data_IF_020915952587
#
_entry.id   IF_020915952587
#
_cell.length_a   1.000
_cell.length_b   1.000
_cell.length_c   1.000
_cell.angle_alpha   90.00
_cell.angle_beta   90.00
_cell.angle_gamma   90.00
#
_symmetry.space_group_name_H-M   'P 1'
#
loop_
_entity.id
_entity.type
_entity.pdbx_description
1 polymer ?
#
# COMPACT_ATOMS: atom_id res chain seq x y z
N UNK A 1 15.25 24.79 38.72
CA UNK A 1 14.75 24.03 37.50
C UNK A 1 13.70 23.86 37.03
N UNK A 2 13.22 25.20 36.40
CA UNK A 2 11.49 24.97 35.95
C UNK A 2 11.07 24.25 35.05
N UNK A 3 10.39 22.81 35.34
CA UNK A 3 9.83 22.02 34.43
C UNK A 3 8.86 22.83 33.46
N UNK A 4 9.12 23.70 32.99
CA UNK A 4 8.24 23.79 31.79
C UNK A 4 7.83 23.06 30.60
N UNK A 5 6.44 22.25 31.48
CA UNK A 5 5.85 21.24 30.75
C UNK A 5 4.51 22.15 30.22
N UNK A 6 4.64 21.61 28.90
CA UNK A 6 3.89 22.46 28.39
C UNK A 6 2.86 21.97 28.05
N UNK A 7 1.36 23.04 28.89
CA UNK A 7 -0.13 23.30 28.89
C UNK A 7 -0.92 23.77 27.76
N UNK A 8 -2.03 23.04 27.59
CA UNK A 8 -2.94 23.74 26.70
C UNK A 8 -3.42 25.33 26.72
N UNK A 9 -2.85 25.91 25.67
CA UNK A 9 -2.66 27.39 25.51
C UNK A 9 -1.18 27.97 25.45
N UNK A 10 -0.03 26.84 25.50
CA UNK A 10 1.37 27.37 25.56
C UNK A 10 1.44 27.48 23.89
N UNK A 11 2.92 27.77 23.78
CA UNK A 11 3.24 27.97 22.49
C UNK A 11 4.36 27.31 21.67
N UNK A 12 4.08 26.39 20.91
CA UNK A 12 5.05 25.29 20.49
C UNK A 12 5.37 25.77 18.34
N UNK A 13 6.72 25.16 18.76
CA UNK A 13 7.12 25.52 17.27
C UNK A 13 6.93 24.02 16.72
N UNK A 14 5.99 24.06 15.25
CA UNK A 14 5.49 22.57 14.49
C UNK A 14 6.01 22.77 13.30
N UNK A 15 5.69 22.23 12.18
CA UNK A 15 5.68 22.24 11.01
C UNK A 15 4.00 22.39 10.57
N UNK A 16 3.81 23.42 10.06
CA UNK A 16 2.42 23.38 10.02
C UNK A 16 1.86 22.94 8.20
N UNK A 17 0.86 21.78 8.11
CA UNK A 17 0.30 21.46 6.94
C UNK A 17 0.00 22.45 5.76
N UNK A 18 -0.58 23.38 6.05
CA UNK A 18 -0.66 24.67 5.20
C UNK A 18 0.49 25.51 4.94
N UNK A 19 1.01 26.01 5.85
CA UNK A 19 2.13 27.01 5.02
C UNK A 19 3.39 26.58 4.84
N UNK A 20 3.46 24.43 5.31
CA UNK A 20 4.53 24.19 4.54
C UNK A 20 5.60 24.40 5.57
N UNK A 21 5.98 24.85 6.12
CA UNK A 21 6.99 26.10 6.91
C UNK A 21 6.80 25.24 8.55
N UNK A 22 8.33 25.72 9.02
CA UNK A 22 7.95 25.65 10.61
C UNK A 22 7.62 26.94 11.16
N UNK A 23 6.45 27.12 11.63
CA UNK A 23 6.30 28.21 12.53
C UNK A 23 5.64 28.09 13.92
N UNK A 24 5.27 29.18 14.55
CA UNK A 24 4.64 29.20 16.05
C UNK A 24 2.70 28.97 16.01
N UNK A 25 2.70 27.59 16.88
CA UNK A 25 1.37 27.44 16.99
C UNK A 25 1.33 27.30 18.15
N UNK A 26 -0.35 27.60 18.98
CA UNK A 26 -0.62 27.44 19.97
C UNK A 26 -1.44 26.11 20.29
N UNK A 27 -0.98 25.27 21.25
CA UNK A 27 -1.83 24.32 21.32
C UNK A 27 -2.85 24.17 21.89
N UNK A 28 -4.14 23.94 21.28
CA UNK A 28 -5.48 23.37 21.53
C UNK A 28 -5.96 22.59 22.54
N UNK A 29 -5.35 21.09 22.29
CA UNK A 29 -5.59 19.91 22.71
C UNK A 29 -4.12 19.40 23.03
N UNK A 30 -4.24 18.92 24.59
CA UNK A 30 -3.13 17.70 25.02
C UNK A 30 -3.97 16.38 24.95
N UNK A 31 -3.26 15.51 24.83
CA UNK A 31 -3.72 14.07 25.12
C UNK A 31 -2.34 13.29 26.04
N UNK A 32 -3.16 12.99 27.27
CA UNK A 32 -1.69 12.59 28.46
C UNK A 32 -0.69 14.02 28.25
N UNK A 33 0.76 13.37 28.55
CA UNK A 33 1.80 14.51 28.07
C UNK A 33 2.46 15.52 27.11
N UNK A 34 1.31 15.23 26.09
CA UNK A 34 1.57 15.38 24.68
C UNK A 34 0.74 16.50 23.74
N UNK A 35 0.96 17.31 23.18
CA UNK A 35 0.00 18.26 22.80
C UNK A 35 -0.07 17.33 21.12
N UNK A 36 -1.71 17.23 21.16
CA UNK A 36 -2.51 16.60 20.09
C UNK A 36 -2.68 17.07 18.87
N UNK A 37 -3.45 18.51 19.03
CA UNK A 37 -3.59 19.41 17.91
C UNK A 37 -3.07 20.69 18.61
N UNK A 38 -2.75 21.46 17.63
CA UNK A 38 -2.72 23.07 17.31
C UNK A 38 -2.41 23.76 16.56
N UNK A 39 -2.64 24.94 16.74
CA UNK A 39 -3.05 26.36 16.05
C UNK A 39 -1.85 26.85 15.44
N UNK A 40 -2.18 27.19 14.35
CA UNK A 40 -0.58 28.25 13.40
C UNK A 40 -1.75 29.39 13.79
N UNK A 41 -0.78 30.23 14.60
CA UNK A 41 -0.57 31.80 14.59
C UNK A 41 -0.83 32.36 13.64
N UNK A 42 -0.04 31.74 12.51
CA UNK A 42 0.12 32.64 10.93
C UNK A 42 -1.04 32.44 10.10
N UNK A 43 -1.54 31.50 9.47
CA UNK A 43 -2.56 30.96 9.13
C UNK A 43 -4.18 30.47 9.67
N UNK A 44 -3.85 30.05 11.28
CA UNK A 44 -5.05 30.31 12.07
C UNK A 44 -5.44 28.61 12.07
N UNK A 45 -5.01 27.95 11.10
CA UNK A 45 -5.57 26.22 10.63
C UNK A 45 -4.94 25.85 11.86
N UNK A 46 -5.97 25.17 12.16
CA UNK A 46 -5.69 23.82 13.01
C UNK A 46 -5.37 22.21 12.53
N UNK A 47 -4.58 21.70 13.20
CA UNK A 47 -3.73 20.23 12.49
C UNK A 47 -3.39 19.91 13.45
N UNK A 48 -3.28 18.27 13.38
CA UNK A 48 -2.39 17.53 14.66
C UNK A 48 -0.81 18.01 14.56
N UNK A 49 -0.35 18.32 15.51
CA UNK A 49 1.07 18.50 16.38
C UNK A 49 1.95 17.37 15.51
N UNK A 50 2.72 18.24 14.74
CA UNK A 50 3.83 17.38 13.86
C UNK A 50 5.10 17.77 14.65
N UNK A 51 6.50 16.64 15.38
CA UNK A 51 7.11 17.39 16.27
C UNK A 51 8.42 17.65 14.92
N UNK A 52 8.58 18.73 15.16
CA UNK A 52 10.03 19.25 13.73
C UNK A 52 10.76 18.13 14.59
N UNK A 53 11.27 17.29 13.07
CA UNK A 53 12.52 16.90 13.02
C UNK A 53 13.54 16.98 13.70
N UNK A 54 13.95 16.71 14.67
CA UNK A 54 15.30 16.77 15.14
C UNK A 54 16.06 15.64 14.45
N UNK A 55 17.34 16.51 13.82
CA UNK A 55 18.16 16.16 13.09
C UNK A 55 19.25 15.78 13.79
N UNK A 56 18.90 14.47 14.71
CA UNK A 56 20.24 13.98 15.65
C UNK A 56 21.83 14.41 14.67
N UNK A 57 22.22 14.68 15.64
CA UNK A 57 23.73 15.54 15.14
C UNK A 57 24.55 13.93 13.99
N UNK A 58 24.59 14.38 13.33
CA UNK A 58 25.32 13.73 12.31
C UNK A 58 26.86 12.73 12.63
N UNK A 59 27.08 11.56 12.81
CA UNK A 59 27.94 11.14 12.84
C UNK A 59 28.44 10.97 11.17
N UNK A 60 29.60 12.07 10.95
CA UNK A 60 30.76 12.16 10.53
C UNK A 60 30.36 11.31 8.45
N UNK A 61 30.14 12.75 7.87
CA UNK A 61 30.60 13.01 6.83
C UNK A 61 31.84 11.75 5.85
N UNK A 62 31.95 10.82 5.41
CA UNK A 62 32.80 10.14 4.90
C UNK A 62 32.73 10.40 3.25
N UNK A 63 32.94 11.42 2.42
CA UNK A 63 33.07 11.60 1.10
C UNK A 63 32.40 10.70 0.01
N UNK A 64 31.63 11.57 -0.66
CA UNK A 64 30.60 11.08 -1.83
C UNK A 64 30.91 9.72 -2.87
N UNK A 65 30.41 8.79 -2.60
CA UNK A 65 30.69 7.73 -3.80
C UNK A 65 28.70 8.10 -4.08
N UNK A 66 28.73 7.77 -5.75
CA UNK A 66 27.17 8.28 -6.67
C UNK A 66 26.68 7.21 -5.75
N UNK A 67 25.47 7.95 -5.84
CA UNK A 67 24.25 7.17 -4.97
C UNK A 67 23.84 6.38 -6.26
N UNK A 68 23.96 4.76 -5.88
CA UNK A 68 23.66 3.99 -7.08
C UNK A 68 21.76 3.93 -6.70
N UNK A 69 21.31 3.51 -8.08
CA UNK A 69 19.47 3.65 -7.87
C UNK A 69 18.76 2.78 -6.39
N UNK A 70 18.55 3.51 -5.71
CA UNK A 70 17.67 2.85 -4.23
C UNK A 70 16.43 2.13 -5.29
N UNK A 71 16.42 0.46 -4.92
CA UNK A 71 15.65 -0.17 -5.18
C UNK A 71 14.45 0.40 -4.73
N UNK A 72 13.03 -0.17 -5.35
CA UNK A 72 11.78 0.58 -5.53
C UNK A 72 10.98 -0.05 -4.30
N UNK A 73 11.29 0.73 -3.27
CA UNK A 73 10.33 0.10 -1.23
C UNK A 73 9.30 -0.56 -2.27
N UNK A 74 9.44 -1.53 -2.30
CA UNK A 74 7.98 -2.65 -2.25
C UNK A 74 6.80 -2.40 -1.49
N UNK A 75 5.67 -1.76 -2.08
CA UNK A 75 4.43 -1.23 -1.37
C UNK A 75 3.68 -2.77 -0.56
N UNK A 76 3.24 -2.67 -0.13
CA UNK A 76 2.12 -3.50 0.85
C UNK A 76 1.16 -4.25 -0.76
N UNK A 77 0.84 -3.51 -1.71
CA UNK A 77 0.05 -4.01 -2.71
C UNK A 77 0.63 -5.21 -3.91
N UNK A 78 2.45 -4.74 -3.76
CA UNK A 78 3.29 -5.54 -4.69
C UNK A 78 3.87 -6.83 -3.89
N UNK A 79 3.58 -6.87 -2.95
CA UNK A 79 3.81 -7.94 -1.69
C UNK A 79 2.83 -8.98 -1.70
N UNK A 80 1.32 -8.46 -1.48
CA UNK A 80 -0.06 -8.99 -1.98
C UNK A 80 -0.25 -9.64 -3.98
N UNK A 81 0.67 -9.24 -4.70
CA UNK A 81 0.55 -9.86 -5.49
C UNK A 81 1.57 -10.59 -6.15
N UNK A 82 2.76 -10.79 -5.54
CA UNK A 82 4.04 -11.58 -5.56
C UNK A 82 3.28 -12.82 -4.92
N UNK A 83 2.48 -13.00 -3.54
CA UNK A 83 2.26 -14.12 -2.61
C UNK A 83 1.21 -14.93 -3.38
N UNK A 84 0.58 -14.04 -4.72
CA UNK A 84 -0.91 -14.65 -5.67
C UNK A 84 -0.07 -15.04 -6.84
N UNK A 85 1.00 -14.34 -7.18
CA UNK A 85 1.62 -15.18 -7.93
C UNK A 85 2.33 -16.51 -8.33
N UNK A 86 2.82 -16.51 -7.22
CA UNK A 86 3.50 -17.82 -6.40
C UNK A 86 2.20 -18.97 -5.92
N UNK A 87 1.49 -18.70 -5.49
CA UNK A 87 0.05 -19.45 -5.56
C UNK A 87 -0.49 -20.07 -6.91
N UNK A 88 -0.31 -19.04 -7.86
CA UNK A 88 -0.46 -19.31 -9.34
C UNK A 88 0.29 -20.33 -9.57
N UNK A 89 1.65 -20.14 -9.34
CA UNK A 89 2.54 -21.28 -9.86
C UNK A 89 2.44 -22.59 -9.49
N UNK A 90 2.56 -22.34 -8.11
CA UNK A 90 1.79 -23.87 -7.17
C UNK A 90 0.90 -24.69 -7.90
N UNK A 91 -0.11 -23.62 -8.53
CA UNK A 91 -1.64 -24.39 -8.66
C UNK A 91 -1.33 -24.56 -10.08
N UNK A 92 -0.70 -23.82 -10.99
CA UNK A 92 -0.53 -24.46 -12.40
C UNK A 92 0.51 -25.37 -12.81
N UNK A 93 1.40 -25.42 -11.87
CA UNK A 93 2.49 -26.66 -11.89
C UNK A 93 1.82 -27.96 -11.23
N UNK A 94 0.90 -27.56 -10.47
CA UNK A 94 0.02 -29.15 -10.12
C UNK A 94 -1.43 -29.32 -11.00
N UNK A 95 -1.31 -28.36 -12.12
CA UNK A 95 -2.83 -28.83 -12.84
C UNK A 95 -2.07 -29.61 -14.35
N UNK A 96 -2.32 -30.63 -14.38
CA UNK A 96 -2.40 -31.32 -16.46
C UNK A 96 -2.19 -30.42 -17.39
N UNK A 97 -1.03 -30.05 -18.07
CA UNK A 97 -1.10 -29.38 -19.07
C UNK A 97 -1.93 -29.92 -20.33
N UNK A 98 -2.40 -30.95 -20.65
CA UNK A 98 -3.22 -31.63 -21.08
C UNK A 98 -4.49 -30.97 -21.30
N UNK A 99 -5.17 -30.19 -20.15
CA UNK A 99 -6.54 -29.79 -20.39
C UNK A 99 -6.37 -28.29 -20.02
N UNK A 100 -5.45 -27.36 -20.90
CA UNK A 100 -5.29 -26.24 -21.89
C UNK A 100 -6.34 -25.99 -22.51
N UNK A 101 -7.01 -24.87 -22.05
CA UNK A 101 -8.32 -24.43 -23.03
C UNK A 101 -8.19 -23.55 -23.18
N UNK A 102 -8.22 -22.53 -24.58
CA UNK A 102 -8.51 -21.50 -25.20
C UNK A 102 -9.58 -20.93 -24.45
N UNK A 103 -9.45 -19.46 -23.98
CA UNK A 103 -10.44 -18.55 -23.00
C UNK A 103 -11.37 -18.39 -24.24
N UNK A 104 -12.60 -18.91 -24.16
CA UNK A 104 -13.96 -18.47 -25.18
C UNK A 104 -15.25 -18.27 -24.19
N UNK A 105 -15.45 -17.00 -24.02
CA UNK A 105 -16.53 -16.34 -23.57
C UNK A 105 -17.88 -17.21 -23.81
N UNK A 106 -18.07 -18.26 -25.06
CA UNK A 106 -19.07 -19.23 -25.38
C UNK A 106 -19.01 -20.35 -24.71
N UNK A 107 -17.91 -21.24 -24.02
CA UNK A 107 -17.34 -22.14 -23.45
C UNK A 107 -17.91 -22.05 -22.11
N UNK A 108 -18.15 -23.60 -21.66
CA UNK A 108 -18.36 -24.27 -20.51
C UNK A 108 -16.84 -24.87 -19.78
N UNK A 109 -16.55 -24.02 -18.44
CA UNK A 109 -15.74 -24.68 -18.17
C UNK A 109 -15.65 -25.19 -16.89
N UNK A 110 -14.75 -26.27 -16.27
CA UNK A 110 -15.03 -26.63 -14.66
C UNK A 110 -13.69 -26.17 -14.03
N UNK A 111 -14.15 -26.78 -12.70
CA UNK A 111 -13.17 -26.44 -11.34
C UNK A 111 -11.90 -27.35 -12.17
N UNK A 112 -10.55 -26.13 -11.64
CA UNK A 112 -9.50 -26.85 -11.89
C UNK A 112 -9.10 -27.02 -13.62
N UNK A 113 -9.96 -26.85 -14.26
CA UNK A 113 -9.32 -26.15 -15.81
C UNK A 113 -8.40 -25.00 -15.95
N UNK A 114 -7.78 -25.57 -17.04
CA UNK A 114 -6.62 -24.69 -17.50
C UNK A 114 -7.27 -23.44 -18.54
N UNK A 115 -6.40 -22.41 -18.52
CA UNK A 115 -7.08 -21.49 -19.18
C UNK A 115 -6.38 -20.89 -19.98
N UNK A 116 -6.20 -20.47 -20.96
CA UNK A 116 -5.19 -19.91 -21.68
C UNK A 116 -5.91 -18.05 -22.43
N UNK A 117 -5.61 -17.00 -21.53
CA UNK A 117 -6.51 -15.68 -22.64
C UNK A 117 -5.49 -15.17 -22.64
N UNK A 118 -5.64 -14.49 -23.94
CA UNK A 118 -5.06 -13.52 -24.58
C UNK A 118 -4.09 -12.04 -23.42
N UNK A 119 -4.77 -11.74 -22.49
CA UNK A 119 -4.57 -10.40 -22.11
C UNK A 119 -3.26 -11.22 -20.23
N UNK A 120 -4.12 -12.12 -20.20
CA UNK A 120 -3.71 -12.17 -18.70
C UNK A 120 -2.74 -13.87 -18.74
N UNK A 121 -2.66 -14.74 -19.63
CA UNK A 121 -1.66 -15.83 -19.89
C UNK A 121 -2.36 -16.99 -19.10
N UNK A 122 -2.02 -18.23 -18.83
CA UNK A 122 -2.87 -19.22 -18.57
C UNK A 122 -3.05 -19.37 -17.18
N UNK A 123 -4.42 -19.45 -16.97
CA UNK A 123 -5.24 -19.07 -15.68
C UNK A 123 -5.89 -20.59 -15.21
N UNK A 124 -5.92 -21.12 -13.55
CA UNK A 124 -6.31 -22.53 -13.16
C UNK A 124 -7.87 -21.36 -12.81
N UNK A 125 -8.92 -22.53 -13.24
CA UNK A 125 -10.21 -22.09 -12.59
C UNK A 125 -10.54 -22.31 -11.35
N UNK A 126 -10.44 -21.72 -10.37
CA UNK A 126 -11.07 -21.68 -8.80
C UNK A 126 -12.34 -21.90 -8.50
N UNK A 127 -13.49 -21.17 -9.18
CA UNK A 127 -14.44 -21.34 -8.51
C UNK A 127 -15.37 -20.73 -10.15
N UNK A 128 -16.91 -21.65 -9.98
CA UNK A 128 -17.68 -21.35 -10.69
C UNK A 128 -18.62 -20.54 -9.92
N UNK A 129 -19.27 -19.08 -10.52
CA UNK A 129 -20.43 -18.57 -9.72
C UNK A 129 -21.66 -18.86 -10.77
N UNK A 130 -22.39 -19.11 -10.66
CA UNK A 130 -23.74 -19.24 -11.55
C UNK A 130 -24.28 -17.75 -11.43
N UNK A 131 -25.04 -17.22 -12.78
CA UNK A 131 -25.16 -18.01 -14.12
C UNK A 131 -23.64 -18.30 -15.18
N UNK A 132 -23.30 -17.35 -14.83
CA UNK A 132 -22.24 -16.84 -16.25
C UNK A 132 -20.65 -16.35 -16.04
N UNK A 133 -20.71 -16.81 -14.73
CA UNK A 133 -19.65 -16.02 -14.34
C UNK A 133 -18.16 -17.07 -13.48
N UNK A 134 -16.94 -17.00 -14.16
CA UNK A 134 -15.87 -18.08 -13.08
C UNK A 134 -14.85 -17.35 -13.08
N UNK A 135 -14.84 -17.71 -11.95
CA UNK A 135 -13.54 -17.18 -11.00
C UNK A 135 -12.24 -17.78 -11.48
N UNK A 136 -11.15 -17.28 -11.69
CA UNK A 136 -9.54 -17.65 -12.41
C UNK A 136 -8.70 -17.19 -11.66
N UNK A 137 -7.85 -18.34 -11.35
CA UNK A 137 -6.75 -17.96 -10.57
C UNK A 137 -5.77 -17.50 -11.62
N UNK A 138 -5.29 -16.63 -11.91
CA UNK A 138 -3.78 -16.26 -12.95
C UNK A 138 -2.69 -15.26 -12.09
N UNK A 139 -1.62 -15.27 -13.06
CA UNK A 139 0.08 -14.85 -12.32
C UNK A 139 -0.70 -13.25 -12.04
N UNK A 140 -1.49 -12.62 -12.74
CA UNK A 140 -1.98 -11.37 -12.44
C UNK A 140 -2.79 -11.02 -11.37
N UNK A 141 -3.44 -12.24 -10.61
CA UNK A 141 -4.01 -12.56 -9.75
C UNK A 141 -5.49 -13.42 -10.35
N UNK A 142 -6.53 -13.32 -9.27
CA UNK A 142 -7.51 -13.81 -9.52
C UNK A 142 -8.58 -12.82 -10.41
N UNK A 143 -9.24 -13.16 -11.63
CA UNK A 143 -10.05 -12.69 -12.09
C UNK A 143 -11.41 -13.19 -12.12
N UNK A 144 -12.26 -12.28 -12.37
CA UNK A 144 -13.84 -12.95 -12.97
C UNK A 144 -14.05 -12.70 -14.41
N UNK A 145 -14.30 -13.91 -15.17
CA UNK A 145 -14.23 -14.03 -16.44
C UNK A 145 -15.57 -14.39 -16.37
N UNK A 146 -16.82 -14.08 -17.96
CA UNK A 146 -17.54 -13.92 -18.50
C UNK A 146 -17.51 -15.72 -18.63
N UNK A 147 -18.30 -16.90 -18.84
CA UNK A 147 -18.47 -18.13 -18.97
C UNK A 147 -20.13 -18.43 -19.80
N UNK A 148 -20.21 -19.49 -20.49
CA UNK A 148 -21.55 -19.88 -20.70
C UNK A 148 -21.47 -21.03 -19.68
N UNK A 149 -22.98 -21.29 -19.42
CA UNK A 149 -22.91 -22.82 -18.19
C UNK A 149 -23.40 -23.61 -18.96
#
# INVERSE_FOLDING_TARGET
>A
MVNTEKQAGDHIDARCTRCKEITNHTIIAMVEEKPARVRCNTCGGDHNYRPPRKVKAAKTATTAAPKGPKAPRRNAADRLREALQEEWQETAGQADPGLTVPYNMERSFKLNDLVDHPVFGVGVVKALFKPNKVEILFACGTKALRCKL
#
